data_IF_356421055987
#
_entry.id   IF_356421055987
#
_cell.length_a   1.000
_cell.length_b   1.000
_cell.length_c   1.000
_cell.angle_alpha   90.00
_cell.angle_beta   90.00
_cell.angle_gamma   90.00
#
_symmetry.space_group_name_H-M   'P 1'
#
loop_
_entity.id
_entity.type
_entity.pdbx_description
1 polymer ?
#
# COMPACT_ATOMS: atom_id res chain seq x y z
N UNK A 1 -21.04 14.54 -15.46
CA UNK A 1 -19.55 14.00 -15.40
C UNK A 1 -19.84 12.55 -13.73
N UNK A 2 -20.49 11.47 -14.37
CA UNK A 2 -20.38 10.57 -12.91
C UNK A 2 -18.95 10.01 -12.32
N UNK A 3 -18.91 10.90 -11.03
CA UNK A 3 -17.22 9.99 -10.75
C UNK A 3 -17.48 8.81 -10.84
N UNK A 4 -18.62 7.93 -10.09
CA UNK A 4 -18.80 6.50 -10.13
C UNK A 4 -18.54 5.84 -11.41
N UNK A 5 -17.99 6.11 -12.43
CA UNK A 5 -17.81 6.00 -13.68
C UNK A 5 -16.83 5.75 -14.31
N UNK A 6 -16.08 7.11 -14.42
CA UNK A 6 -14.84 7.42 -13.98
C UNK A 6 -13.87 6.65 -13.07
N UNK A 7 -14.49 6.08 -11.83
CA UNK A 7 -13.46 5.69 -11.15
C UNK A 7 -13.73 3.94 -11.33
N UNK A 8 -14.97 3.65 -12.02
CA UNK A 8 -14.73 2.10 -12.25
C UNK A 8 -14.19 1.65 -13.82
N UNK A 9 -13.88 2.86 -14.63
CA UNK A 9 -13.68 2.46 -16.04
C UNK A 9 -11.86 2.76 -15.42
N UNK A 10 -11.03 3.51 -14.25
CA UNK A 10 -9.97 3.62 -13.92
C UNK A 10 -9.44 2.66 -13.18
N UNK A 11 -10.58 1.30 -12.41
CA UNK A 11 -9.80 0.63 -11.89
C UNK A 11 -9.95 -0.47 -13.26
N UNK A 12 -10.56 -0.73 -14.38
CA UNK A 12 -10.59 -1.75 -15.06
C UNK A 12 -9.50 -1.37 -16.08
N UNK A 13 -9.05 -0.46 -16.58
CA UNK A 13 -7.67 0.18 -17.26
C UNK A 13 -6.60 -0.54 -16.03
N UNK A 14 -6.19 -0.40 -15.06
CA UNK A 14 -5.04 -0.94 -14.18
C UNK A 14 -5.25 -2.16 -14.05
N UNK A 15 -6.05 -2.80 -14.06
CA UNK A 15 -6.46 -4.32 -14.41
C UNK A 15 -6.57 -4.87 -15.72
N UNK A 16 -6.70 -4.05 -16.68
CA UNK A 16 -6.33 -4.78 -18.37
C UNK A 16 -5.04 -4.05 -19.03
N UNK A 17 -4.60 -3.13 -18.84
CA UNK A 17 -3.14 -2.58 -19.52
C UNK A 17 -2.40 -2.43 -18.43
N UNK A 18 -0.95 -2.63 -18.84
CA UNK A 18 0.15 -2.11 -18.26
C UNK A 18 -0.05 -0.75 -17.92
N UNK A 19 -0.43 -0.40 -17.27
CA UNK A 19 -0.41 1.55 -16.96
C UNK A 19 1.18 1.35 -16.21
N UNK A 20 1.90 2.30 -16.53
CA UNK A 20 2.74 3.10 -15.96
C UNK A 20 2.85 4.57 -15.31
N UNK A 21 1.94 4.83 -16.00
CA UNK A 21 2.04 6.68 -15.47
C UNK A 21 0.37 6.83 -15.20
N UNK A 22 -0.01 7.77 -14.66
CA UNK A 22 -1.17 9.03 -14.26
C UNK A 22 -1.56 9.86 -15.57
N UNK A 23 -0.76 9.76 -16.71
CA UNK A 23 -0.89 10.16 -17.84
C UNK A 23 -1.54 9.20 -18.98
N UNK A 24 -1.26 8.20 -18.75
CA UNK A 24 -1.68 6.86 -19.53
C UNK A 24 -3.34 6.94 -18.71
N UNK A 25 -3.52 6.92 -18.12
CA UNK A 25 -4.86 6.53 -17.23
C UNK A 25 -5.81 8.14 -18.11
N UNK A 26 -5.21 8.86 -18.03
CA UNK A 26 -5.98 10.34 -18.27
C UNK A 26 -6.05 9.95 -19.90
N UNK A 27 -5.09 9.29 -20.52
CA UNK A 27 -5.45 9.14 -22.26
C UNK A 27 -6.58 8.01 -22.26
N UNK A 28 -6.41 6.91 -21.84
CA UNK A 28 -7.50 6.18 -21.93
C UNK A 28 -8.96 6.73 -21.42
N UNK A 29 -8.99 7.52 -20.43
CA UNK A 29 -10.44 7.92 -19.82
C UNK A 29 -11.00 8.86 -21.35
N UNK A 30 -9.87 10.00 -21.51
CA UNK A 30 -10.30 10.71 -22.90
C UNK A 30 -10.86 9.49 -24.43
N UNK A 31 -9.82 8.39 -24.28
CA UNK A 31 -10.21 7.57 -25.73
C UNK A 31 -11.68 7.14 -25.36
N UNK A 32 -11.97 6.74 -23.72
CA UNK A 32 -13.48 6.11 -23.49
C UNK A 32 -14.64 7.45 -23.71
N UNK A 33 -13.96 8.43 -23.86
CA UNK A 33 -15.01 9.87 -24.12
C UNK A 33 -15.17 10.55 -22.55
N UNK A 34 -14.27 10.59 -21.43
CA UNK A 34 -14.47 10.66 -20.51
C UNK A 34 -13.26 11.97 -20.23
N UNK A 35 -13.06 13.36 -19.99
CA UNK A 35 -12.63 14.51 -19.69
C UNK A 35 -11.88 14.16 -18.16
N UNK A 36 -10.44 14.44 -18.05
CA UNK A 36 -10.24 14.24 -16.12
C UNK A 36 -8.95 14.55 -16.60
N UNK A 37 -8.00 15.43 -15.47
CA UNK A 37 -7.05 15.96 -15.60
C UNK A 37 -6.36 15.23 -14.59
N UNK A 38 -4.49 15.48 -14.55
CA UNK A 38 -3.41 14.50 -14.00
C UNK A 38 -4.03 14.55 -12.57
N UNK A 39 -4.49 15.89 -12.17
CA UNK A 39 -4.90 15.93 -10.55
C UNK A 39 -6.12 15.48 -10.18
N UNK A 40 -7.30 15.31 -11.22
CA UNK A 40 -8.04 14.40 -10.79
C UNK A 40 -8.13 13.11 -11.00
N UNK A 41 -7.04 12.50 -11.50
CA UNK A 41 -6.33 11.13 -11.67
C UNK A 41 -6.19 10.69 -10.37
N UNK A 42 -5.19 11.70 -9.87
CA UNK A 42 -4.34 11.52 -8.87
C UNK A 42 -4.88 11.43 -7.60
N UNK A 43 -6.01 11.79 -7.37
CA UNK A 43 -6.78 11.82 -6.35
C UNK A 43 -7.89 10.51 -6.43
N UNK A 44 -8.28 10.42 -7.61
CA UNK A 44 -9.31 8.99 -7.78
C UNK A 44 -8.16 7.98 -7.40
N UNK A 45 -6.78 7.90 -7.88
CA UNK A 45 -6.03 6.71 -7.78
C UNK A 45 -6.23 6.52 -5.94
N UNK A 46 -5.65 7.36 -5.67
CA UNK A 46 -5.52 7.27 -4.15
C UNK A 46 -6.90 7.14 -3.25
N UNK A 47 -8.27 7.62 -4.04
CA UNK A 47 -9.66 6.83 -2.97
C UNK A 47 -10.08 5.51 -3.78
N UNK A 48 -9.25 5.00 -5.03
CA UNK A 48 -9.05 3.69 -5.37
C UNK A 48 -7.97 3.13 -4.57
N UNK A 49 -7.55 3.16 -3.68
CA UNK A 49 -6.11 2.53 -3.00
C UNK A 49 -5.31 1.44 -4.05
N UNK A 50 -4.96 2.58 -5.55
CA UNK A 50 -4.59 1.64 -6.46
C UNK A 50 -2.86 1.90 -5.88
N UNK A 51 -1.83 1.09 -6.11
CA UNK A 51 -0.29 0.80 -5.79
C UNK A 51 0.34 0.94 -6.91
N UNK A 52 2.08 1.30 -6.89
CA UNK A 52 2.54 1.32 -7.65
C UNK A 52 3.21 -0.15 -7.58
N UNK A 53 3.28 -0.66 -8.49
CA UNK A 53 4.66 -2.09 -8.13
C UNK A 53 5.90 -2.40 -9.07
N UNK A 54 6.39 -2.55 -9.02
CA UNK A 54 7.70 -2.50 -9.59
C UNK A 54 7.58 -4.15 -10.56
N UNK A 55 7.87 -4.10 -11.49
CA UNK A 55 7.89 -5.23 -12.64
C UNK A 55 9.75 -6.12 -12.88
N UNK A 56 9.46 -6.89 -13.21
CA UNK A 56 11.06 -7.74 -13.41
C UNK A 56 11.94 -7.07 -14.16
N UNK A 57 11.71 -5.89 -14.67
CA UNK A 57 12.38 -5.27 -16.02
C UNK A 57 12.70 -3.76 -15.08
N UNK A 58 12.44 -3.50 -13.95
CA UNK A 58 12.73 -2.45 -13.33
C UNK A 58 11.71 -1.81 -13.51
N UNK A 59 10.41 -1.67 -14.31
CA UNK A 59 9.39 -1.02 -14.42
C UNK A 59 8.58 -0.60 -13.54
N UNK A 60 7.47 0.14 -13.07
CA UNK A 60 6.79 0.11 -12.32
C UNK A 60 5.29 0.34 -13.00
N UNK A 61 4.29 -0.39 -12.22
CA UNK A 61 2.50 -0.31 -12.65
C UNK A 61 1.62 -0.04 -12.09
N UNK A 62 0.60 0.40 -12.10
CA UNK A 62 -0.54 0.63 -11.28
C UNK A 62 -1.26 -0.50 -11.10
N UNK A 63 -1.92 -1.29 -10.08
CA UNK A 63 -2.46 -2.19 -9.35
C UNK A 63 -3.54 -1.82 -8.86
N UNK A 64 -4.42 -2.43 -8.96
CA UNK A 64 -5.56 -2.70 -7.76
C UNK A 64 -5.07 -3.55 -6.47
N UNK A 65 -5.20 -2.74 -5.24
CA UNK A 65 -4.69 -3.89 -4.00
C UNK A 65 -5.74 -5.61 -4.48
N UNK A 66 -4.90 -6.28 -4.74
CA UNK A 66 -5.14 -7.76 -4.57
C UNK A 66 -5.85 -7.72 -3.15
N UNK A 67 -6.97 -8.70 -3.34
CA UNK A 67 -8.35 -9.00 -1.77
C UNK A 67 -7.10 -9.24 -0.65
N UNK A 68 -7.53 -8.84 0.48
CA UNK A 68 -6.67 -8.79 1.99
C UNK A 68 -6.30 -10.10 1.81
N UNK A 69 -6.15 -11.28 1.27
CA UNK A 69 -5.63 -12.81 1.48
C UNK A 69 -4.51 -12.36 1.03
N UNK A 70 -4.23 -11.83 -0.09
CA UNK A 70 -2.61 -11.37 -1.06
C UNK A 70 -1.92 -10.66 -0.48
N UNK A 71 -2.50 -9.78 0.57
CA UNK A 71 -1.96 -8.02 0.84
C UNK A 71 -1.05 -8.91 2.52
N UNK A 72 -1.17 -10.02 2.64
CA UNK A 72 -0.23 -10.88 3.87
C UNK A 72 0.67 -10.99 3.18
N UNK A 73 0.64 -11.67 2.30
CA UNK A 73 2.04 -12.78 1.30
C UNK A 73 2.90 -11.30 1.03
N UNK A 74 2.63 -10.39 0.82
CA UNK A 74 3.16 -9.25 0.19
C UNK A 74 3.77 -8.37 0.96
N UNK A 75 3.77 -8.92 2.25
CA UNK A 75 4.74 -8.15 3.96
C UNK A 75 5.42 -8.53 3.99
N UNK A 76 5.50 -10.29 3.75
CA UNK A 76 6.59 -10.92 3.83
C UNK A 76 8.32 -10.50 2.88
N UNK A 77 7.39 -10.02 1.91
CA UNK A 77 8.67 -9.57 0.65
C UNK A 77 8.85 -8.36 0.91
N UNK A 78 8.30 -6.92 1.90
CA UNK A 78 8.48 -5.67 1.75
C UNK A 78 9.52 -5.51 3.55
N UNK A 79 9.56 -6.10 4.08
CA UNK A 79 10.10 -6.04 5.63
C UNK A 79 11.69 -6.62 5.50
N UNK A 80 12.32 -6.14 5.66
CA UNK A 80 13.84 -6.45 5.25
C UNK A 80 14.69 -6.87 6.74
N UNK A 81 13.86 -6.12 7.84
CA UNK A 81 14.50 -6.17 9.31
C UNK A 81 13.19 -6.16 10.37
N UNK A 82 13.47 -6.80 11.41
CA UNK A 82 12.42 -6.01 13.16
C UNK A 82 13.72 -6.44 14.06
N UNK A 83 13.71 -4.99 14.97
CA UNK A 83 14.50 -5.33 16.09
C UNK A 83 13.27 -4.74 17.13
N UNK A 84 13.66 -5.41 18.66
CA UNK A 84 13.02 -4.71 19.32
C UNK A 84 13.40 -4.15 20.61
N UNK A 85 12.57 -3.48 20.99
CA UNK A 85 13.40 -2.73 22.16
C UNK A 85 12.07 -2.30 23.79
N UNK A 86 12.49 -3.21 24.40
CA UNK A 86 10.71 -3.34 25.51
C UNK A 86 9.73 -3.16 24.89
N UNK A 87 8.91 -2.40 24.67
CA UNK A 87 7.31 -2.63 23.88
C UNK A 87 8.02 -1.30 22.32
N UNK A 88 8.48 -1.41 22.20
CA UNK A 88 9.02 -0.36 21.01
C UNK A 88 9.69 -0.99 19.70
N UNK A 89 8.95 -1.18 18.59
CA UNK A 89 9.77 -2.16 17.41
C UNK A 89 9.77 -1.13 16.50
N UNK A 90 10.90 -1.85 15.54
CA UNK A 90 11.39 -0.64 14.73
C UNK A 90 11.66 -1.93 13.47
N UNK A 91 10.48 -1.10 12.58
CA UNK A 91 10.83 -2.58 11.04
C UNK A 91 11.36 -1.31 10.34
N UNK A 92 12.15 -2.62 9.24
CA UNK A 92 12.87 -1.81 7.82
C UNK A 92 12.17 -1.73 7.10
N UNK A 93 11.81 -1.48 6.27
CA UNK A 93 11.15 -2.16 5.00
C UNK A 93 11.47 -1.40 3.98
N UNK A 94 11.18 -1.86 2.62
CA UNK A 94 11.23 -1.77 0.93
C UNK A 94 10.86 0.09 0.82
N UNK A 95 11.96 0.52 0.47
CA UNK A 95 10.88 2.33 0.19
C UNK A 95 9.73 2.69 -0.40
N UNK A 96 8.90 2.96 -0.05
CA UNK A 96 7.92 3.21 -0.74
C UNK A 96 6.78 2.51 -0.59
N UNK A 97 6.92 1.43 0.43
CA UNK A 97 5.85 0.53 0.63
C UNK A 97 5.37 0.98 2.13
N UNK A 98 6.33 1.69 2.89
CA UNK A 98 5.65 1.93 4.44
C UNK A 98 3.79 2.39 4.66
N UNK A 99 3.51 3.27 4.03
CA UNK A 99 2.16 3.24 3.99
C UNK A 99 1.33 2.33 4.12
N UNK A 100 1.66 0.81 2.87
CA UNK A 100 1.11 -0.37 3.29
C UNK A 100 1.14 -0.96 4.08
N UNK A 101 2.33 -1.22 4.75
CA UNK A 101 2.43 -1.67 5.59
C UNK A 101 2.30 -1.75 6.97
N UNK A 102 2.32 -0.20 6.91
CA UNK A 102 1.74 0.43 8.20
C UNK A 102 0.04 0.75 8.36
N UNK A 103 -0.60 0.75 7.18
CA UNK A 103 -1.76 0.06 7.21
C UNK A 103 -2.19 -1.07 7.59
N UNK A 104 -1.59 -2.70 7.36
CA UNK A 104 -1.63 -3.34 7.60
C UNK A 104 -1.17 -4.07 9.05
N UNK A 105 -0.18 -3.62 9.53
CA UNK A 105 -0.01 -3.68 11.04
C UNK A 105 -1.23 -2.85 11.92
N UNK A 106 -1.55 -1.80 11.57
CA UNK A 106 -2.36 -1.31 12.39
C UNK A 106 -3.78 -2.00 12.20
N UNK A 107 -4.14 -2.62 10.69
CA UNK A 107 -5.46 -3.23 11.30
C UNK A 107 -5.81 -4.38 11.74
N UNK A 108 -4.48 -5.06 11.69
CA UNK A 108 -3.97 -6.66 12.38
C UNK A 108 -3.92 -6.58 13.98
N UNK A 109 -3.34 -5.22 14.68
CA UNK A 109 -2.65 -5.26 15.74
C UNK A 109 -3.36 -3.78 16.43
N UNK A 110 -4.23 -3.39 16.20
CA UNK A 110 -5.72 -2.10 16.50
C UNK A 110 -5.24 -2.30 18.20
N UNK A 111 -5.51 -3.68 18.86
CA UNK A 111 -5.12 -3.54 20.53
C UNK A 111 -4.33 -3.50 21.16
N UNK A 112 -3.08 -3.86 20.19
CA UNK A 112 -1.73 -4.37 21.03
C UNK A 112 -1.25 -2.93 20.84
N UNK A 113 -1.47 -2.02 19.64
CA UNK A 113 -0.46 -0.96 19.12
C UNK A 113 -0.85 0.40 19.86
N UNK A 114 0.01 1.40 20.75
CA UNK A 114 -0.06 2.72 21.16
C UNK A 114 -0.34 3.30 20.46
N UNK A 115 1.09 3.63 19.62
CA UNK A 115 1.09 4.00 18.20
C UNK A 115 2.16 3.66 16.85
N UNK A 116 1.93 3.94 15.73
CA UNK A 116 2.68 3.67 14.88
C UNK A 116 3.01 4.90 14.13
N UNK A 117 4.78 5.18 13.89
CA UNK A 117 5.15 6.14 12.92
C UNK A 117 6.46 5.40 11.99
N UNK A 118 5.93 6.14 10.96
CA UNK A 118 6.60 5.53 9.12
C UNK A 118 6.94 6.65 8.70
N UNK A 119 8.49 6.24 8.07
CA UNK A 119 8.82 7.28 7.47
C UNK A 119 8.76 6.33 6.01
N UNK A 120 9.98 6.74 5.23
CA UNK A 120 9.92 6.19 3.86
C UNK A 120 10.55 4.75 3.61
N UNK A 121 10.81 4.00 4.51
CA UNK A 121 11.70 2.84 4.57
C UNK A 121 11.49 2.28 6.07
N UNK A 122 10.91 2.75 7.15
CA UNK A 122 11.63 2.44 8.34
C UNK A 122 9.66 2.65 9.19
N UNK A 123 9.44 1.62 10.22
CA UNK A 123 8.34 2.14 11.00
C UNK A 123 8.49 2.18 12.36
N UNK A 124 7.93 2.62 13.06
CA UNK A 124 8.48 2.90 14.49
C UNK A 124 7.07 2.20 15.25
N UNK A 125 6.95 1.04 15.51
CA UNK A 125 5.82 0.76 16.75
C UNK A 125 5.94 1.29 17.88
N UNK A 126 4.81 1.78 18.91
CA UNK A 126 5.08 1.32 20.25
C UNK A 126 4.03 0.51 20.32
N UNK A 127 4.23 -0.80 21.17
CA UNK A 127 2.91 -1.36 21.72
C UNK A 127 2.58 -1.24 23.02
N UNK A 128 1.39 -1.25 23.25
CA UNK A 128 0.95 -1.02 24.75
C UNK A 128 2.02 -1.93 25.65
N UNK A 129 2.48 -2.53 25.31
CA UNK A 129 3.01 -3.85 26.88
C UNK A 129 4.34 -4.00 25.73
N UNK A 130 5.27 -4.83 26.69
CA UNK A 130 6.57 -5.78 26.32
C UNK A 130 5.74 -7.05 25.46
N UNK A 131 5.11 -7.51 25.97
CA UNK A 131 4.45 -9.20 25.26
C UNK A 131 3.81 -8.64 24.57
N UNK A 132 3.27 -7.53 24.16
CA UNK A 132 2.44 -7.15 22.83
C UNK A 132 3.16 -6.96 21.99
N UNK A 133 4.89 -6.13 22.40
CA UNK A 133 5.71 -6.05 20.71
C UNK A 133 6.38 -7.68 20.45
N UNK A 134 6.16 -8.13 21.26
CA UNK A 134 6.84 -9.74 20.73
C UNK A 134 5.78 -10.47 20.31
N UNK A 135 4.82 -10.37 20.49
CA UNK A 135 3.20 -10.99 19.96
C UNK A 135 3.43 -10.56 18.21
N UNK A 136 3.52 -8.86 18.50
CA UNK A 136 3.36 -8.31 16.82
C UNK A 136 4.42 -9.06 16.26
N UNK A 137 5.92 -8.79 16.67
CA UNK A 137 6.82 -9.36 16.02
C UNK A 137 6.54 -10.73 15.48
N UNK A 138 6.57 -11.73 16.60
CA UNK A 138 6.65 -12.82 16.30
C UNK A 138 5.19 -13.59 14.87
N UNK A 139 4.52 -12.89 14.66
CA UNK A 139 3.27 -12.63 13.84
C UNK A 139 4.23 -12.41 12.43
N UNK A 140 4.58 -11.00 12.69
CA UNK A 140 5.21 -10.05 11.40
C UNK A 140 6.27 -11.54 10.69
N UNK A 141 6.71 -12.30 11.49
CA UNK A 141 8.06 -12.62 11.14
C UNK A 141 7.70 -14.04 10.35
N UNK A 142 5.96 -14.39 10.29
CA UNK A 142 5.07 -15.32 9.84
C UNK A 142 4.43 -14.73 8.66
N UNK A 143 4.40 -13.77 8.29
CA UNK A 143 3.61 -13.07 7.11
C UNK A 143 4.36 -13.08 6.06
#
# INVERSE_FOLDING_TARGET
>A
MNKKERLEKIRRFVTDYQIGTQEEIVEHLKEAGISATQATVSRDIKELGIVKIPLRDNTYVYELPKSIVKSLQLAEDNIVSSELMGNMINLSVIPGNTIFVKSQLVEAFTEQIFSCLADDDSILIVARTAEAAEEIVEQVKKW
#
